data_IF_965232396076
#
_entry.id   IF_965232396076
#
_cell.length_a   1.000
_cell.length_b   1.000
_cell.length_c   1.000
_cell.angle_alpha   90.00
_cell.angle_beta   90.00
_cell.angle_gamma   90.00
#
_symmetry.space_group_name_H-M   'P 1'
#
loop_
_entity.id
_entity.type
_entity.pdbx_description
1 polymer ?
#
# COMPACT_ATOMS: atom_id res chain seq x y z
N UNK A 1 -12.31 -3.83 -8.55
CA UNK A 1 -12.27 -3.48 -7.47
C UNK A 1 -10.58 -4.05 -6.93
N UNK A 2 -9.79 -3.29 -6.71
CA UNK A 2 -8.00 -3.86 -6.50
C UNK A 2 -8.36 -4.09 -4.80
N UNK A 3 -7.50 -5.04 -4.59
CA UNK A 3 -7.57 -5.95 -3.07
C UNK A 3 -6.97 -4.62 -2.03
N UNK A 4 -5.86 -3.87 -3.22
CA UNK A 4 -4.66 -2.96 -2.14
C UNK A 4 -4.73 -1.91 -3.64
N UNK A 5 -4.13 -0.97 -3.25
CA UNK A 5 -2.94 0.19 -3.69
C UNK A 5 -2.17 0.37 -3.14
N UNK A 6 -0.87 0.50 -4.34
CA UNK A 6 0.76 0.99 -4.34
C UNK A 6 0.50 2.46 -3.55
N UNK A 7 1.58 3.10 -2.90
CA UNK A 7 1.56 4.12 -2.27
C UNK A 7 2.85 4.05 -1.45
N UNK A 8 3.65 5.37 -2.04
CA UNK A 8 5.34 5.85 -1.70
C UNK A 8 4.81 6.26 -0.12
N UNK A 9 6.07 5.47 0.59
CA UNK A 9 6.17 6.27 1.72
C UNK A 9 8.12 5.96 2.34
N UNK A 10 8.44 6.24 2.95
CA UNK A 10 9.74 6.34 3.60
C UNK A 10 10.73 5.35 2.41
N UNK A 11 10.80 6.21 1.32
CA UNK A 11 11.99 5.90 0.76
C UNK A 11 11.51 4.78 -0.15
N UNK A 12 10.77 3.66 -0.23
CA UNK A 12 10.07 2.77 -0.55
C UNK A 12 8.74 2.81 -1.52
N UNK A 13 8.33 1.95 -1.90
CA UNK A 13 6.50 1.48 -2.70
C UNK A 13 6.36 0.48 -1.59
N UNK A 14 5.10 1.13 -0.80
CA UNK A 14 4.12 0.08 0.14
C UNK A 14 2.88 -0.03 -0.89
N UNK A 15 2.16 -0.89 -0.04
CA UNK A 15 0.62 -1.40 -0.37
C UNK A 15 0.13 -1.31 0.75
N UNK A 16 -1.42 -0.92 0.62
CA UNK A 16 -2.23 -0.41 1.73
C UNK A 16 -3.28 -1.16 1.29
N UNK A 17 -4.41 -1.59 2.23
CA UNK A 17 -5.80 -1.98 2.01
C UNK A 17 -7.21 -0.67 2.22
N UNK A 18 -6.14 0.47 3.03
CA UNK A 18 -7.30 1.43 2.85
C UNK A 18 -7.89 2.30 1.97
N UNK A 19 -8.76 2.55 2.26
CA UNK A 19 -9.29 3.18 1.84
C UNK A 19 -8.76 4.61 0.81
N UNK A 20 -8.48 4.19 -0.22
CA UNK A 20 -7.75 5.27 -1.62
C UNK A 20 -8.99 6.50 -2.30
N UNK A 21 -8.83 7.46 -1.96
CA UNK A 21 -9.36 8.20 -2.56
C UNK A 21 -9.18 8.52 -3.94
N UNK A 22 -10.16 9.19 -5.20
CA UNK A 22 -9.92 9.34 -6.68
C UNK A 22 -8.62 10.36 -6.63
N UNK A 23 -7.86 9.62 -7.14
CA UNK A 23 -6.52 10.51 -7.40
C UNK A 23 -5.17 9.70 -6.38
N UNK A 24 -5.71 8.96 -5.63
CA UNK A 24 -4.54 8.49 -4.37
C UNK A 24 -4.40 9.42 -3.16
N UNK A 25 -3.62 8.77 -2.60
CA UNK A 25 -3.86 9.26 -1.19
C UNK A 25 -3.32 10.55 -1.37
N UNK A 26 -3.60 12.02 -0.54
CA UNK A 26 -3.02 13.33 -0.57
C UNK A 26 -1.73 13.12 0.27
N UNK A 27 -0.93 13.94 -0.02
CA UNK A 27 0.19 14.02 0.69
C UNK A 27 0.19 13.91 2.23
N UNK A 28 1.12 13.61 2.91
CA UNK A 28 0.99 13.54 3.98
C UNK A 28 0.39 12.49 5.11
N UNK A 29 -0.86 11.83 3.80
CA UNK A 29 -2.25 11.01 5.14
C UNK A 29 -1.19 10.16 5.59
N UNK A 30 -2.43 9.70 6.32
CA UNK A 30 -1.73 8.40 7.72
C UNK A 30 -2.37 7.21 6.85
N UNK A 31 -1.40 6.26 6.43
CA UNK A 31 -1.90 4.80 5.84
C UNK A 31 -1.29 3.73 6.83
N UNK A 32 -2.62 2.88 7.04
CA UNK A 32 -1.15 1.36 7.66
C UNK A 32 -1.39 0.57 5.86
N UNK A 33 0.06 0.29 6.15
CA UNK A 33 0.92 -0.34 4.83
C UNK A 33 0.05 -2.32 5.13
N UNK A 34 0.22 -2.84 4.26
CA UNK A 34 0.40 -4.00 4.16
C UNK A 34 1.82 -4.95 4.87
N UNK A 35 2.60 -4.63 5.22
CA UNK A 35 3.83 -4.52 6.24
C UNK A 35 3.72 -4.26 7.59
N UNK A 36 2.38 -4.15 8.29
CA UNK A 36 1.69 -3.60 9.53
C UNK A 36 2.52 -2.25 10.20
N UNK A 37 3.15 -1.61 9.19
CA UNK A 37 3.32 -0.09 9.34
C UNK A 37 2.00 0.77 9.52
N UNK A 38 2.43 1.57 10.27
CA UNK A 38 1.97 3.07 9.85
C UNK A 38 2.57 4.35 9.87
N UNK A 39 2.21 5.21 8.50
CA UNK A 39 3.47 5.86 7.64
C UNK A 39 2.41 6.77 7.15
N UNK A 40 3.70 7.94 6.64
CA UNK A 40 2.62 9.11 5.91
C UNK A 40 2.88 8.80 4.48
N UNK A 41 2.31 8.88 3.70
CA UNK A 41 1.95 9.19 2.67
C UNK A 41 2.99 10.07 1.18
N UNK A 42 3.92 9.42 0.64
CA UNK A 42 4.45 10.55 0.16
C UNK A 42 3.70 10.96 -1.79
N UNK A 43 4.24 11.97 -1.79
CA UNK A 43 3.79 12.23 -3.10
C UNK A 43 4.94 12.68 -4.32
N UNK A 44 4.45 12.40 -5.51
CA UNK A 44 5.56 12.96 -6.66
C UNK A 44 5.97 11.72 -7.34
N UNK A 45 6.36 12.16 -8.72
CA UNK A 45 6.88 10.74 -9.81
C UNK A 45 8.03 10.49 -8.97
N UNK A 46 9.13 10.88 -8.93
CA UNK A 46 10.14 10.40 -8.26
C UNK A 46 9.82 9.04 -6.87
N UNK A 47 8.97 9.38 -6.53
CA UNK A 47 8.48 8.68 -5.39
C UNK A 47 7.81 6.88 -5.86
N UNK A 48 7.57 7.23 -7.21
CA UNK A 48 7.00 6.42 -8.11
C UNK A 48 7.87 5.49 -8.30
N UNK A 49 9.37 6.17 -8.35
CA UNK A 49 10.74 5.10 -8.67
C UNK A 49 11.52 4.60 -8.12
N UNK A 50 11.03 4.28 -6.87
CA UNK A 50 11.56 3.78 -5.55
C UNK A 50 11.08 2.14 -5.63
N UNK A 51 12.00 1.72 -4.69
CA UNK A 51 11.72 0.32 -4.84
C UNK A 51 11.15 -0.52 -4.16
N UNK A 52 10.12 -1.16 -4.40
CA UNK A 52 8.76 -2.01 -3.71
C UNK A 52 9.30 -2.63 -2.51
N UNK A 53 8.67 -1.97 -1.49
CA UNK A 53 8.41 -2.49 0.28
C UNK A 53 8.78 -4.34 -0.21
N UNK A 54 9.62 -5.34 0.00
CA UNK A 54 9.14 -6.78 -0.11
C UNK A 54 8.35 -7.28 0.53
N UNK A 55 8.15 -6.84 1.74
CA UNK A 55 7.05 -7.50 2.95
C UNK A 55 5.97 -6.98 2.25
N UNK A 56 5.40 -6.08 1.63
CA UNK A 56 4.21 -5.43 0.82
C UNK A 56 4.25 -6.09 -0.65
N UNK A 57 5.20 -6.42 -1.20
CA UNK A 57 5.07 -7.04 -2.29
C UNK A 57 4.77 -9.00 -2.10
N UNK A 58 5.12 -9.39 -1.24
CA UNK A 58 4.67 -10.67 -0.59
C UNK A 58 3.45 -10.88 -0.34
N UNK A 59 2.63 -9.44 0.35
CA UNK A 59 1.79 -9.81 0.92
C UNK A 59 0.62 -9.38 -0.57
N UNK A 60 0.72 -8.49 -1.34
CA UNK A 60 0.43 -8.31 -2.41
C UNK A 60 -0.26 -9.57 -3.20
N UNK A 61 1.11 -10.17 -3.65
CA UNK A 61 0.94 -11.24 -4.49
C UNK A 61 0.20 -12.41 -3.82
N UNK A 62 -0.07 -12.63 -2.54
CA UNK A 62 -0.87 -13.06 -1.86
C UNK A 62 -2.49 -13.33 -1.37
N UNK A 63 -2.61 -11.46 -1.37
CA UNK A 63 -3.85 -11.23 -1.72
C UNK A 63 -4.80 -11.53 -3.64
N UNK A 64 -3.89 -11.37 -4.08
CA UNK A 64 -4.23 -11.73 -5.66
C UNK A 64 -4.22 -12.96 -6.00
N UNK A 65 -3.05 -13.91 -5.51
CA UNK A 65 -3.02 -15.40 -5.53
C UNK A 65 -4.38 -16.20 -5.21
N UNK A 66 -5.32 -15.61 -4.67
CA UNK A 66 -6.65 -15.94 -4.07
C UNK A 66 -6.59 -16.67 -2.71
N UNK A 67 -5.34 -16.50 -1.65
CA UNK A 67 -5.98 -16.43 -0.12
C UNK A 67 -7.05 -15.26 0.23
N UNK A 68 -8.15 -15.59 -0.05
CA UNK A 68 -8.93 -14.95 0.81
C UNK A 68 -8.64 -14.99 2.41
N UNK A 69 -8.21 -13.35 3.05
CA UNK A 69 -8.29 -13.15 4.23
C UNK A 69 -9.61 -13.10 4.71
N UNK A 70 -10.87 -14.21 5.25
CA UNK A 70 -11.95 -14.09 5.93
C UNK A 70 -11.98 -12.92 6.86
N UNK A 71 -12.34 -11.71 6.70
CA UNK A 71 -12.40 -10.85 7.94
C UNK A 71 -13.20 -11.41 8.89
N UNK A 72 -12.57 -11.89 10.32
CA UNK A 72 -13.55 -12.10 11.43
C UNK A 72 -14.37 -11.29 11.78
N UNK A 73 -15.38 -11.54 12.30
CA UNK A 73 -16.83 -10.66 12.38
C UNK A 73 -17.22 -9.73 12.89
#
# INVERSE_FOLDING_TARGET
MHPFHWVPALGERHASTDYRPSGGYPAGSTITTLCDREMRAEVGEMAWLWNTCPACNAEAHRMVGGVRQTATV
#
